data_IF_251377881635
#
_entry.id   IF_251377881635
#
_cell.length_a   1.000
_cell.length_b   1.000
_cell.length_c   1.000
_cell.angle_alpha   90.00
_cell.angle_beta   90.00
_cell.angle_gamma   90.00
#
_symmetry.space_group_name_H-M   'P 1'
#
loop_
_entity.id
_entity.type
_entity.pdbx_description
1 polymer ?
#
# COMPACT_ATOMS: atom_id res chain seq x y z
N UNK A 1 -14.43 2.46 13.76
CA UNK A 1 -15.13 1.03 13.61
C UNK A 1 -16.06 0.98 12.24
N UNK A 2 -15.83 -0.19 11.80
CA UNK A 2 -16.96 -0.62 10.18
C UNK A 2 -17.96 -1.63 10.66
N UNK A 3 -19.40 -1.31 10.18
CA UNK A 3 -20.01 -2.13 10.59
C UNK A 3 -21.23 -2.42 8.98
N UNK A 4 -20.81 -3.98 9.13
CA UNK A 4 -21.19 -4.31 7.61
C UNK A 4 -22.24 -5.43 7.47
N UNK A 5 -23.40 -4.64 7.00
CA UNK A 5 -24.17 -6.38 7.00
C UNK A 5 -25.57 -6.22 6.35
N UNK A 6 -26.34 -7.18 5.90
CA UNK A 6 -27.37 -7.19 5.12
C UNK A 6 -28.60 -6.28 5.14
N UNK A 7 -29.14 -6.81 6.60
CA UNK A 7 -30.17 -5.94 6.70
C UNK A 7 -29.79 -4.97 7.69
N UNK A 8 -30.64 -3.80 7.75
CA UNK A 8 -30.44 -2.48 8.29
C UNK A 8 -31.09 -2.43 9.67
N UNK A 9 -32.24 -3.26 10.15
CA UNK A 9 -32.28 -2.92 11.19
C UNK A 9 -31.45 -3.85 11.96
N UNK A 10 -30.62 -5.13 11.60
CA UNK A 10 -29.43 -5.33 12.90
C UNK A 10 -28.33 -4.24 12.57
N UNK A 11 -28.35 -3.51 11.98
CA UNK A 11 -27.23 -2.46 11.84
C UNK A 11 -27.37 -1.42 12.54
N UNK A 12 -28.64 -1.63 12.87
CA UNK A 12 -29.24 -0.42 13.79
C UNK A 12 -29.38 -0.52 15.08
N UNK A 13 -29.55 -1.60 15.07
CA UNK A 13 -29.84 -2.14 16.84
C UNK A 13 -28.24 -2.00 17.32
N UNK A 14 -27.52 -2.83 16.61
CA UNK A 14 -25.89 -2.90 17.10
C UNK A 14 -25.00 -1.87 17.36
N UNK A 15 -25.38 -0.48 16.27
CA UNK A 15 -25.14 1.19 16.71
C UNK A 15 -26.03 1.73 18.09
N UNK A 16 -27.58 1.17 18.52
CA UNK A 16 -28.30 1.51 19.45
C UNK A 16 -27.45 0.72 20.63
N UNK A 17 -26.90 -0.48 20.59
CA UNK A 17 -26.24 -1.31 21.66
C UNK A 17 -24.92 -0.57 22.04
N UNK A 18 -24.10 -0.28 21.45
CA UNK A 18 -22.81 -0.02 21.25
C UNK A 18 -22.64 1.69 21.37
N UNK A 19 -23.98 2.59 21.36
CA UNK A 19 -24.16 3.75 21.57
C UNK A 19 -24.61 3.93 23.26
N UNK A 20 -25.55 3.25 23.33
CA UNK A 20 -25.34 2.86 24.81
C UNK A 20 -24.04 2.53 25.59
N UNK A 21 -23.55 1.34 25.16
CA UNK A 21 -22.89 1.24 26.15
C UNK A 21 -21.06 1.92 26.18
N UNK A 22 -21.08 2.91 25.13
CA UNK A 22 -19.81 3.05 24.63
C UNK A 22 -20.10 4.81 24.64
N UNK A 23 -19.44 5.71 24.56
CA UNK A 23 -19.56 7.10 24.12
C UNK A 23 -19.04 7.39 22.65
N UNK A 24 -20.13 6.64 21.43
CA UNK A 24 -19.85 6.42 20.48
C UNK A 24 -20.49 7.99 19.50
N UNK A 25 -19.76 8.45 18.35
CA UNK A 25 -20.53 8.70 17.53
C UNK A 25 -20.68 8.18 16.22
N UNK A 26 -21.85 8.11 15.46
CA UNK A 26 -22.40 7.75 13.96
C UNK A 26 -21.62 8.75 12.97
N UNK A 27 -20.96 8.27 12.23
CA UNK A 27 -20.57 8.80 10.99
C UNK A 27 -21.22 8.65 9.84
N UNK A 28 -22.08 7.75 9.80
CA UNK A 28 -23.24 7.48 8.63
C UNK A 28 -22.04 6.57 7.75
N UNK A 29 -22.59 6.40 6.58
CA UNK A 29 -22.04 5.78 5.35
C UNK A 29 -20.36 6.18 5.35
N UNK A 30 -20.07 4.52 5.31
CA UNK A 30 -18.37 4.62 5.53
C UNK A 30 -18.02 5.41 3.93
N UNK A 31 -17.34 6.28 3.92
CA UNK A 31 -17.00 6.58 2.59
C UNK A 31 -15.16 6.67 2.37
N UNK A 32 -14.58 6.26 3.70
CA UNK A 32 -12.81 5.48 4.01
C UNK A 32 -13.08 4.72 5.12
N UNK A 33 -11.75 3.72 4.79
CA UNK A 33 -11.53 2.89 5.45
C UNK A 33 -9.96 2.72 5.35
N UNK A 34 -9.31 2.36 6.24
CA UNK A 34 -8.01 2.14 6.68
C UNK A 34 -7.23 3.23 5.36
N UNK A 35 -7.48 4.19 4.88
CA UNK A 35 -6.94 5.43 3.49
C UNK A 35 -7.60 5.22 2.73
N UNK A 36 -8.17 3.94 2.43
CA UNK A 36 -9.00 3.83 1.05
C UNK A 36 -10.31 4.84 0.93
N UNK A 37 -10.60 5.75 -0.04
CA UNK A 37 -11.93 5.95 -0.88
C UNK A 37 -12.71 4.72 -1.02
N UNK A 38 -14.41 4.77 -0.54
CA UNK A 38 -15.12 3.86 -0.91
C UNK A 38 -16.19 4.47 -1.50
N UNK A 39 -16.32 4.51 -2.62
CA UNK A 39 -17.43 4.35 -3.71
C UNK A 39 -18.31 3.70 -4.05
N UNK A 40 -19.61 3.79 -3.84
CA UNK A 40 -20.48 2.70 -3.71
C UNK A 40 -21.31 3.55 -5.00
N UNK A 41 -22.14 2.53 -6.09
CA UNK A 41 -22.96 2.47 -6.86
C UNK A 41 -23.89 1.60 -6.25
N UNK A 42 -25.24 2.14 -5.78
CA UNK A 42 -26.18 1.18 -5.99
C UNK A 42 -26.90 0.75 -6.86
N UNK A 43 -27.02 1.48 -7.74
CA UNK A 43 -27.75 1.61 -9.06
C UNK A 43 -27.15 0.24 -10.13
N UNK A 44 -25.84 0.61 -10.30
CA UNK A 44 -24.78 -0.59 -10.51
C UNK A 44 -24.56 -1.52 -10.14
N UNK A 45 -25.37 -1.67 -8.79
CA UNK A 45 -24.41 -2.80 -7.89
C UNK A 45 -22.74 -2.72 -7.90
N UNK A 46 -22.12 -1.70 -7.98
CA UNK A 46 -20.85 -1.80 -7.63
C UNK A 46 -20.36 -0.89 -6.25
N UNK A 47 -18.78 -1.39 -5.99
CA UNK A 47 -18.30 -1.31 -4.54
C UNK A 47 -16.71 -0.53 -5.52
N UNK A 48 -16.17 0.57 -5.05
CA UNK A 48 -15.08 0.61 -5.55
C UNK A 48 -14.32 0.80 -4.74
N UNK A 49 -13.17 0.60 -4.48
CA UNK A 49 -12.05 0.85 -3.39
C UNK A 49 -10.98 1.64 -4.13
N UNK A 50 -10.41 2.75 -3.80
CA UNK A 50 -9.43 3.62 -4.27
C UNK A 50 -8.24 3.99 -3.02
N UNK A 51 -6.94 3.78 -3.98
CA UNK A 51 -6.00 4.70 -3.00
C UNK A 51 -4.85 5.25 -3.81
N UNK A 52 -5.75 5.71 -4.50
CA UNK A 52 -5.24 7.17 -5.78
C UNK A 52 -4.46 8.16 -4.30
N UNK A 53 -5.19 8.53 -3.36
CA UNK A 53 -4.63 9.43 -2.68
C UNK A 53 -3.26 8.89 -1.97
N UNK A 54 -3.32 8.25 -1.58
CA UNK A 54 -2.09 7.45 -0.91
C UNK A 54 -1.21 7.13 -1.62
N UNK A 55 -1.59 6.69 -3.19
CA UNK A 55 -0.48 6.32 -3.83
C UNK A 55 0.21 7.28 -4.24
N UNK A 56 -0.14 8.82 -5.06
CA UNK A 56 0.23 9.74 -4.89
C UNK A 56 1.25 10.49 -3.86
N UNK A 57 0.81 9.98 -2.44
CA UNK A 57 1.78 10.41 -1.02
C UNK A 57 2.89 9.50 -1.37
N UNK A 58 2.92 8.28 -1.64
CA UNK A 58 4.31 7.98 -1.77
C UNK A 58 4.90 7.99 -2.99
N UNK A 59 4.39 8.37 -4.02
CA UNK A 59 5.07 9.21 -5.19
C UNK A 59 6.00 10.26 -4.55
N UNK A 60 5.43 11.26 -4.21
CA UNK A 60 5.27 12.41 -3.39
C UNK A 60 6.83 12.25 -2.41
N UNK A 61 6.53 11.21 -1.43
CA UNK A 61 7.70 10.84 -0.57
C UNK A 61 8.81 10.24 -0.99
N UNK A 62 8.74 10.10 -2.09
CA UNK A 62 10.24 8.81 -2.76
C UNK A 62 10.25 9.83 -4.03
N UNK A 63 10.28 11.02 -4.68
CA UNK A 63 9.88 12.07 -5.39
C UNK A 63 10.05 11.73 -7.04
N UNK A 64 8.74 10.62 -7.16
CA UNK A 64 8.76 10.00 -7.64
C UNK A 64 7.72 9.97 -8.74
N UNK A 65 6.95 11.56 -8.71
CA UNK A 65 5.71 11.98 -9.09
C UNK A 65 5.52 12.28 -10.37
N UNK A 66 6.58 12.42 -11.10
CA UNK A 66 7.18 12.90 -12.55
C UNK A 66 7.54 11.47 -13.23
N UNK A 67 7.57 10.10 -12.51
CA UNK A 67 8.16 9.29 -12.78
C UNK A 67 7.48 8.43 -14.84
N UNK A 68 7.84 8.06 -15.26
CA UNK A 68 6.94 7.25 -16.59
C UNK A 68 6.60 6.01 -15.96
N UNK A 69 5.32 6.04 -16.10
CA UNK A 69 4.34 4.97 -15.18
C UNK A 69 5.12 3.53 -16.73
N UNK A 70 5.18 2.25 -16.23
CA UNK A 70 5.26 1.31 -16.84
C UNK A 70 4.61 0.27 -16.72
N UNK A 71 4.46 -0.44 -17.54
CA UNK A 71 3.47 -1.75 -17.87
C UNK A 71 3.52 -2.85 -17.05
N UNK A 72 4.97 -2.96 -16.90
CA UNK A 72 5.45 -4.44 -16.33
C UNK A 72 6.61 -4.02 -15.31
N UNK A 73 6.07 -4.66 -13.81
CA UNK A 73 6.17 -4.03 -13.10
C UNK A 73 7.63 -4.46 -12.40
N UNK A 74 7.96 -5.61 -12.92
CA UNK A 74 8.89 -6.03 -12.77
C UNK A 74 9.83 -6.91 -13.85
N UNK A 75 11.06 -6.55 -15.20
CA UNK A 75 11.19 -7.29 -16.24
C UNK A 75 12.01 -8.71 -16.19
N UNK A 76 11.23 -9.51 -16.69
CA UNK A 76 11.30 -10.72 -16.50
C UNK A 76 13.24 -11.67 -16.70
N UNK A 77 13.56 -10.49 -17.57
CA UNK A 77 14.63 -10.70 -17.73
C UNK A 77 16.07 -10.10 -16.05
N UNK A 78 15.45 -9.29 -15.34
CA UNK A 78 16.16 -8.71 -14.60
C UNK A 78 16.14 -10.06 -13.08
N UNK A 79 17.38 -10.07 -12.34
CA UNK A 79 17.73 -11.10 -11.42
C UNK A 79 18.50 -10.72 -10.66
N UNK A 80 17.57 -10.09 -9.70
CA UNK A 80 18.22 -9.67 -8.50
C UNK A 80 18.93 -11.00 -7.56
N UNK A 81 20.20 -10.54 -6.91
CA UNK A 81 21.34 -11.22 -5.97
C UNK A 81 21.45 -11.02 -5.34
N UNK A 82 21.90 -11.90 -4.36
CA UNK A 82 22.50 -10.93 -3.02
C UNK A 82 24.30 -10.47 -3.59
N UNK A 83 24.71 -10.59 -4.67
CA UNK A 83 26.30 -10.40 -4.86
C UNK A 83 25.66 -8.68 -5.26
N UNK A 84 24.88 -8.34 -5.60
CA UNK A 84 24.18 -6.97 -5.64
C UNK A 84 24.28 -5.91 -4.55
N UNK A 85 24.36 -6.89 -3.23
CA UNK A 85 24.36 -5.62 -1.61
C UNK A 85 25.69 -5.83 -2.14
N UNK A 86 25.60 -4.28 -0.53
CA UNK A 86 26.94 -3.64 -0.65
C UNK A 86 28.31 -4.59 -0.14
N UNK A 87 29.46 -4.33 -0.77
CA UNK A 87 30.66 -4.80 -0.69
C UNK A 87 31.73 -4.37 0.58
N UNK A 88 31.36 -2.97 0.24
CA UNK A 88 32.08 -1.61 1.08
C UNK A 88 31.59 -1.20 2.10
N UNK A 89 32.45 -0.45 3.05
CA UNK A 89 31.94 0.64 3.68
C UNK A 89 31.26 2.05 3.23
N UNK A 90 31.95 2.19 1.72
CA UNK A 90 31.58 3.13 1.27
C UNK A 90 29.89 2.87 0.43
N UNK A 91 29.74 1.97 0.58
CA UNK A 91 28.37 1.47 -0.32
C UNK A 91 27.38 1.14 0.62
N UNK A 92 27.98 0.86 1.89
CA UNK A 92 27.05 0.84 2.77
C UNK A 92 25.93 1.61 3.66
N UNK A 93 27.45 3.29 3.71
CA UNK A 93 27.22 4.22 4.11
C UNK A 93 26.35 5.31 3.06
N UNK A 94 26.25 4.86 1.93
CA UNK A 94 25.35 5.35 0.79
C UNK A 94 24.13 4.82 0.79
N UNK A 95 23.92 3.71 1.17
CA UNK A 95 22.52 2.54 1.32
C UNK A 95 21.59 3.20 2.68
N UNK A 96 22.90 3.39 3.62
CA UNK A 96 21.74 3.75 4.82
C UNK A 96 21.45 5.23 5.06
N UNK A 97 21.58 5.86 3.81
CA UNK A 97 20.26 7.10 3.51
C UNK A 97 19.31 6.86 3.21
N UNK A 98 19.31 5.43 2.31
CA UNK A 98 17.84 4.93 1.31
C UNK A 98 17.41 4.82 2.12
N UNK A 99 15.86 5.41 1.96
CA UNK A 99 14.40 4.58 2.91
C UNK A 99 14.04 3.50 2.11
N UNK A 100 14.65 2.53 1.86
CA UNK A 100 14.42 1.07 1.50
C UNK A 100 13.37 0.17 1.93
N UNK A 101 13.55 -0.30 3.18
CA UNK A 101 12.61 -0.34 3.76
C UNK A 101 11.17 0.15 4.02
N UNK A 102 11.46 1.07 3.74
CA UNK A 102 9.82 2.74 3.64
C UNK A 102 9.22 2.09 2.77
N UNK A 103 10.02 2.05 1.65
CA UNK A 103 9.45 2.27 0.24
C UNK A 103 8.74 0.89 -0.10
N UNK A 104 9.42 -0.29 0.51
CA UNK A 104 9.47 -1.36 0.28
C UNK A 104 7.75 -2.15 1.10
N UNK A 105 7.92 -1.18 2.63
CA UNK A 105 6.58 -1.07 3.01
C UNK A 105 5.38 -0.73 2.50
N UNK A 106 5.91 0.46 1.66
CA UNK A 106 4.69 1.51 0.96
C UNK A 106 4.22 0.72 0.14
N UNK A 107 4.81 -0.01 -1.27
CA UNK A 107 4.67 -0.81 -1.89
C UNK A 107 3.76 -2.19 -1.63
N UNK A 108 4.07 -2.41 -0.27
CA UNK A 108 3.83 -3.98 0.57
C UNK A 108 1.67 -3.39 0.69
N UNK A 109 1.89 -2.61 1.45
CA UNK A 109 0.40 -1.63 1.85
C UNK A 109 -0.56 -1.69 0.14
N UNK A 110 0.33 -0.96 -0.52
CA UNK A 110 -0.57 -0.94 -2.09
C UNK A 110 -1.03 -1.94 -2.57
N UNK A 111 0.00 -2.96 -2.39
CA UNK A 111 -0.10 -4.37 -2.99
C UNK A 111 -1.40 -4.92 -2.10
N UNK A 112 -1.36 -4.78 -1.22
CA UNK A 112 -2.21 -6.19 -0.39
C UNK A 112 -3.94 -5.17 -0.42
N UNK A 113 -3.86 -4.17 -0.43
CA UNK A 113 -4.92 -3.31 -0.10
C UNK A 113 -5.71 -3.11 -1.85
N UNK A 114 -5.03 -2.54 -2.68
CA UNK A 114 -5.56 -2.37 -4.61
C UNK A 114 -4.69 -2.58 -5.72
N UNK A 115 -3.54 -3.21 -5.07
CA UNK A 115 -2.78 -3.71 -6.40
C UNK A 115 -1.84 -5.03 -6.76
N UNK A 116 -2.80 -6.04 -5.91
CA UNK A 116 -2.32 -7.40 -6.51
C UNK A 116 -1.43 -7.51 -7.28
N UNK A 117 -1.23 -6.91 -8.38
CA UNK A 117 -0.72 -7.21 -10.03
C UNK A 117 0.82 -6.92 -9.19
N UNK A 118 1.19 -5.84 -8.47
CA UNK A 118 2.52 -5.92 -7.87
C UNK A 118 3.28 -7.06 -6.94
N UNK A 119 2.21 -7.85 -6.82
CA UNK A 119 3.04 -8.75 -5.47
C UNK A 119 3.83 -9.60 -5.86
N UNK A 120 4.30 -9.92 -6.85
CA UNK A 120 5.73 -11.13 -7.51
C UNK A 120 6.58 -10.12 -7.08
N UNK A 121 6.71 -8.40 -7.36
CA UNK A 121 7.57 -7.76 -7.62
C UNK A 121 8.01 -7.25 -6.59
N UNK A 122 7.22 -6.81 -6.00
CA UNK A 122 7.59 -6.65 -4.16
C UNK A 122 7.78 -7.78 -3.52
N UNK A 123 7.21 -8.77 -3.53
CA UNK A 123 7.69 -10.43 -2.89
C UNK A 123 9.70 -10.29 -3.52
N UNK A 124 9.85 -9.78 -4.31
CA UNK A 124 11.48 -10.52 -5.04
C UNK A 124 12.23 -9.39 -4.51
N UNK A 125 11.75 -8.12 -4.52
CA UNK A 125 12.36 -6.67 -3.66
C UNK A 125 12.77 -6.83 -2.13
N UNK A 126 11.16 -7.33 -1.27
CA UNK A 126 11.74 -7.72 -0.09
C UNK A 126 12.24 -8.53 0.92
N UNK A 127 12.67 -8.91 -0.25
CA UNK A 127 14.09 -10.41 0.11
C UNK A 127 15.04 -9.78 0.51
N UNK A 128 15.42 -8.85 0.13
CA UNK A 128 16.94 -7.42 0.45
C UNK A 128 16.33 -6.29 1.29
N UNK A 129 15.22 -6.63 2.11
CA UNK A 129 15.45 -5.64 3.21
C UNK A 129 16.35 -5.33 4.17
N UNK A 130 17.15 -6.58 4.59
CA UNK A 130 18.24 -6.54 5.47
C UNK A 130 18.99 -5.97 4.88
N UNK A 131 19.93 -5.87 3.78
CA UNK A 131 21.03 -5.49 3.29
C UNK A 131 20.73 -4.84 1.84
N UNK A 132 20.32 -4.07 1.67
CA UNK A 132 19.55 -4.01 0.41
C UNK A 132 21.09 -3.33 -0.25
N UNK A 133 21.33 -2.88 -1.94
CA UNK A 133 22.09 -2.68 -2.53
C UNK A 133 21.75 -1.72 -3.46
N UNK A 134 22.33 -0.86 -4.66
CA UNK A 134 22.18 0.53 -5.10
C UNK A 134 20.90 -0.16 -6.20
N UNK A 135 21.22 -1.46 -6.76
CA UNK A 135 20.29 -2.13 -7.84
C UNK A 135 19.08 -2.21 -7.64
N UNK A 136 19.04 -3.28 -6.31
CA UNK A 136 18.07 -3.53 -5.22
C UNK A 136 16.92 -1.64 -5.42
N UNK A 137 17.67 -0.45 -5.35
CA UNK A 137 16.90 0.43 -4.66
C UNK A 137 16.51 0.89 -6.42
N UNK A 138 17.00 0.89 -7.18
CA UNK A 138 17.06 1.01 -8.83
C UNK A 138 15.30 0.35 -9.29
N UNK A 139 15.87 -0.66 -8.67
CA UNK A 139 14.72 -2.18 -9.02
C UNK A 139 12.98 -1.34 -8.27
N UNK A 140 13.09 -0.89 -7.03
CA UNK A 140 12.17 0.07 -6.71
C UNK A 140 11.41 1.34 -7.35
N UNK A 141 12.30 1.76 -8.19
CA UNK A 141 12.09 3.32 -8.89
C UNK A 141 11.18 2.81 -10.08
#
# INVERSE_FOLDING_TARGET
MLVVGSKMDHIKGLKEQLTHSFAMKDLGAAKKILGMKICRDRKNQTLTLSQATYVEKVLQRFSMENAKAISTPLPGHLKLTKDMCPKTQEEEDKMSKVPYASAVGSLMYAMVCTRPDIAHAVGVVSRYMSHPGLEHWNTIK
#
